data_IF_167141430855
#
_entry.id   IF_167141430855
#
_cell.length_a   1.000
_cell.length_b   1.000
_cell.length_c   1.000
_cell.angle_alpha   90.00
_cell.angle_beta   90.00
_cell.angle_gamma   90.00
#
_symmetry.space_group_name_H-M   'P 1'
#
loop_
_entity.id
_entity.type
_entity.pdbx_description
1 polymer ?
#
# COMPACT_ATOMS: atom_id res chain seq x y z
N UNK A 1 -1.09 10.45 -108.10
CA UNK A 1 -2.18 11.13 -107.24
C UNK A 1 -2.74 9.80 -106.24
N UNK A 2 -1.68 10.18 -104.96
CA UNK A 2 -2.12 9.46 -103.94
C UNK A 2 -3.01 9.94 -103.00
N UNK A 3 -3.90 8.54 -102.97
CA UNK A 3 -5.14 8.46 -101.87
C UNK A 3 -4.37 8.59 -100.48
N UNK A 4 -5.04 8.98 -99.44
CA UNK A 4 -4.54 8.28 -97.94
C UNK A 4 -5.67 8.10 -97.33
N UNK A 5 -5.68 6.72 -96.78
CA UNK A 5 -6.54 5.69 -95.90
C UNK A 5 -6.56 6.22 -94.55
N UNK A 6 -7.66 6.61 -93.97
CA UNK A 6 -8.32 6.39 -92.57
C UNK A 6 -7.20 5.33 -92.09
N UNK A 7 -7.04 5.47 -90.58
CA UNK A 7 -7.15 4.27 -89.67
C UNK A 7 -7.31 4.90 -88.32
N UNK A 8 -7.92 4.51 -87.41
CA UNK A 8 -8.81 4.63 -86.53
C UNK A 8 -8.31 4.57 -85.33
N UNK A 9 -8.75 6.03 -84.15
CA UNK A 9 -8.14 6.32 -83.20
C UNK A 9 -8.96 5.45 -82.24
N UNK A 10 -8.22 4.66 -81.51
CA UNK A 10 -9.17 3.94 -80.77
C UNK A 10 -9.13 4.45 -79.04
N UNK A 11 -10.60 4.65 -78.58
CA UNK A 11 -10.48 5.88 -77.54
C UNK A 11 -10.64 4.33 -76.25
N UNK A 12 -9.75 4.34 -75.73
CA UNK A 12 -10.08 3.13 -74.41
C UNK A 12 -10.43 3.69 -72.83
N UNK A 13 -11.49 3.58 -73.11
CA UNK A 13 -12.49 4.76 -71.85
C UNK A 13 -12.00 3.38 -70.79
N UNK A 14 -11.16 3.00 -69.89
CA UNK A 14 -10.58 2.12 -68.75
C UNK A 14 -11.32 2.88 -67.24
N UNK A 15 -12.48 2.73 -67.38
CA UNK A 15 -12.74 3.43 -65.62
C UNK A 15 -12.12 2.96 -64.41
N UNK A 16 -11.42 3.41 -63.91
CA UNK A 16 -11.15 3.67 -62.41
C UNK A 16 -12.23 3.24 -61.45
N UNK A 17 -11.95 2.15 -60.75
CA UNK A 17 -13.05 1.64 -59.37
C UNK A 17 -12.77 2.85 -58.77
N UNK A 18 -13.81 3.48 -57.74
CA UNK A 18 -13.63 4.33 -57.17
C UNK A 18 -13.52 3.58 -55.92
N UNK A 19 -12.52 3.28 -55.42
CA UNK A 19 -12.01 2.92 -54.16
C UNK A 19 -12.59 3.97 -52.60
N UNK A 20 -13.79 3.41 -52.64
CA UNK A 20 -14.63 3.56 -51.42
C UNK A 20 -13.13 3.36 -49.92
N UNK A 21 -12.48 4.14 -49.76
CA UNK A 21 -12.15 3.90 -48.48
C UNK A 21 -13.43 3.69 -47.26
N UNK A 22 -13.62 2.96 -46.32
CA UNK A 22 -14.61 2.83 -45.38
C UNK A 22 -13.82 3.45 -44.43
N UNK A 23 -14.24 5.21 -43.98
CA UNK A 23 -13.06 5.94 -43.11
C UNK A 23 -14.38 5.13 -41.68
N UNK A 24 -13.04 4.15 -41.20
CA UNK A 24 -14.19 3.62 -39.69
C UNK A 24 -13.61 5.41 -38.42
N UNK A 25 -14.83 5.47 -38.04
CA UNK A 25 -14.35 6.39 -36.81
C UNK A 25 -14.34 5.44 -35.51
N UNK A 26 -13.19 5.84 -34.58
CA UNK A 26 -13.39 4.74 -33.47
C UNK A 26 -13.57 6.40 -31.84
N UNK A 27 -14.81 6.29 -31.51
CA UNK A 27 -14.87 7.12 -30.74
C UNK A 27 -14.25 6.58 -29.21
N UNK A 28 -13.29 7.28 -28.17
CA UNK A 28 -13.04 7.12 -27.18
C UNK A 28 -13.33 7.81 -26.29
N UNK A 29 -14.17 7.26 -25.31
CA UNK A 29 -14.50 7.77 -23.88
C UNK A 29 -13.69 7.55 -22.58
N UNK A 30 -13.97 7.76 -21.79
CA UNK A 30 -13.69 7.73 -20.40
C UNK A 30 -13.36 8.67 -19.05
N UNK A 31 -13.68 8.28 -18.01
CA UNK A 31 -13.59 8.58 -16.98
C UNK A 31 -12.28 8.68 -16.10
N UNK A 32 -11.66 10.20 -15.29
CA UNK A 32 -10.51 10.26 -14.36
C UNK A 32 -11.68 9.93 -13.16
N UNK A 33 -10.99 9.20 -12.24
CA UNK A 33 -11.35 9.55 -10.43
C UNK A 33 -10.18 9.09 -10.01
N UNK A 34 -10.74 9.65 -8.56
CA UNK A 34 -9.61 9.83 -7.71
C UNK A 34 -9.83 8.69 -6.53
N UNK A 35 -9.09 7.68 -6.68
CA UNK A 35 -9.62 6.36 -6.23
C UNK A 35 -8.62 6.44 -4.80
N UNK A 36 -8.21 7.69 -4.77
CA UNK A 36 -7.04 7.35 -3.22
C UNK A 36 -6.96 8.57 -2.10
N UNK A 37 -6.43 8.27 -0.86
CA UNK A 37 -6.11 9.63 -0.51
C UNK A 37 -4.62 9.48 0.16
N UNK A 38 -4.53 11.03 0.05
CA UNK A 38 -3.11 11.47 0.54
C UNK A 38 -3.21 11.20 2.82
N UNK A 39 -1.75 11.02 2.46
CA UNK A 39 -1.29 10.67 4.30
C UNK A 39 -0.85 12.40 4.30
N UNK A 40 -1.84 12.54 5.59
CA UNK A 40 -1.46 13.90 6.33
C UNK A 40 -0.02 13.83 6.61
N UNK A 41 0.42 14.91 6.82
CA UNK A 41 1.86 15.08 7.43
C UNK A 41 2.23 14.54 8.75
N UNK A 42 1.14 14.52 9.59
CA UNK A 42 1.35 14.04 10.96
C UNK A 42 1.38 12.53 11.05
N UNK A 43 1.44 11.64 9.67
CA UNK A 43 1.28 10.46 9.74
C UNK A 43 2.13 10.04 9.07
N UNK A 44 3.20 10.98 8.38
CA UNK A 44 4.35 10.48 7.34
C UNK A 44 4.99 10.32 8.34
N UNK A 45 5.76 10.89 9.28
CA UNK A 45 7.06 10.56 10.42
C UNK A 45 7.01 11.04 11.59
N UNK A 46 6.00 9.75 12.17
CA UNK A 46 5.91 9.90 13.96
C UNK A 46 6.84 8.88 14.96
N UNK A 47 6.41 8.87 16.22
CA UNK A 47 7.28 8.24 16.82
C UNK A 47 5.92 7.74 17.91
N UNK A 48 6.19 6.51 18.51
CA UNK A 48 4.95 5.95 19.01
C UNK A 48 5.96 5.65 20.57
N UNK A 49 6.52 6.15 21.87
CA UNK A 49 6.39 5.97 22.62
C UNK A 49 5.71 4.89 23.21
N UNK A 50 6.46 3.72 23.34
CA UNK A 50 5.97 2.05 24.07
C UNK A 50 6.08 2.58 25.88
N UNK A 51 6.64 3.66 26.42
CA UNK A 51 7.04 4.30 28.00
C UNK A 51 8.29 2.97 28.28
N UNK A 52 8.60 3.37 29.30
CA UNK A 52 9.40 2.53 30.53
C UNK A 52 8.36 1.38 30.98
N UNK A 53 9.12 0.16 30.85
CA UNK A 53 8.60 -0.95 30.78
C UNK A 53 9.65 -1.65 31.45
N UNK A 54 9.47 -2.38 32.99
CA UNK A 54 10.23 -2.74 33.48
C UNK A 54 10.37 -4.36 33.09
N UNK A 55 11.96 -4.81 33.20
CA UNK A 55 12.09 -5.82 32.18
C UNK A 55 11.74 -7.20 33.22
N UNK A 56 11.28 -7.24 34.77
CA UNK A 56 10.56 -8.36 35.02
C UNK A 56 9.36 -8.41 34.62
N UNK A 57 8.45 -8.12 34.02
CA UNK A 57 7.00 -8.04 33.72
C UNK A 57 7.05 -9.17 32.70
N UNK A 58 8.17 -9.26 31.50
CA UNK A 58 8.37 -10.31 31.08
C UNK A 58 8.96 -11.44 31.21
N UNK A 59 8.23 -11.66 31.71
CA UNK A 59 8.19 -13.57 32.58
C UNK A 59 8.19 -14.84 31.98
N UNK A 60 7.59 -14.62 30.70
CA UNK A 60 7.48 -16.14 29.36
C UNK A 60 7.53 -15.59 28.44
N UNK A 61 7.74 -16.40 27.08
CA UNK A 61 7.44 -16.06 25.80
C UNK A 61 5.73 -15.37 25.87
N UNK A 62 5.83 -14.41 25.10
CA UNK A 62 4.88 -14.13 24.91
C UNK A 62 4.17 -13.29 25.54
N UNK A 63 4.78 -12.68 27.07
CA UNK A 63 3.89 -11.84 28.50
C UNK A 63 4.61 -10.59 27.37
N UNK A 64 3.38 -9.63 27.47
CA UNK A 64 3.21 -8.17 26.85
C UNK A 64 2.99 -6.97 27.81
N UNK A 65 3.54 -5.87 27.07
CA UNK A 65 3.28 -4.96 27.58
C UNK A 65 2.25 -4.38 27.40
N UNK A 66 0.91 -2.89 27.83
CA UNK A 66 0.20 -2.89 27.55
C UNK A 66 0.18 -1.93 26.21
N UNK A 67 -1.07 -1.87 25.17
CA UNK A 67 -0.74 -1.15 23.95
C UNK A 67 -0.88 0.62 24.05
N UNK A 68 -0.24 0.76 23.41
CA UNK A 68 0.05 2.45 23.16
C UNK A 68 -0.84 2.45 21.76
N UNK A 69 -1.90 3.51 21.76
CA UNK A 69 -2.23 3.87 20.32
C UNK A 69 -1.78 4.68 19.78
N UNK A 70 -1.80 4.46 18.33
CA UNK A 70 -1.13 5.14 17.46
C UNK A 70 -2.40 5.33 15.98
N UNK A 71 -2.36 6.56 14.92
CA UNK A 71 -3.65 7.07 14.10
C UNK A 71 -2.62 7.24 12.84
N UNK A 72 -2.75 6.62 11.43
CA UNK A 72 -3.02 7.26 10.43
C UNK A 72 -3.78 7.48 10.15
N UNK A 73 -3.45 9.56 9.33
CA UNK A 73 -4.73 10.37 9.41
C UNK A 73 -4.66 9.99 7.66
N UNK A 74 -5.56 9.82 6.93
CA UNK A 74 -5.49 9.98 5.60
C UNK A 74 -6.60 11.27 4.64
N UNK A 75 -5.85 12.02 4.66
CA UNK A 75 -6.67 13.40 4.02
C UNK A 75 -5.62 14.02 3.25
N UNK A 76 -6.28 14.68 2.31
CA UNK A 76 -7.44 14.87 1.28
C UNK A 76 -7.80 13.03 0.82
N UNK A 77 -9.16 12.76 0.60
CA UNK A 77 -9.67 11.47 0.32
C UNK A 77 -10.37 11.70 -0.85
N UNK A 78 -9.96 10.86 -2.04
CA UNK A 78 -10.85 11.25 -3.40
C UNK A 78 -12.58 10.91 -3.46
N UNK A 79 -13.39 11.05 -4.28
CA UNK A 79 -14.94 10.75 -3.92
C UNK A 79 -15.10 9.27 -4.22
N UNK A 80 -14.38 8.47 -4.38
CA UNK A 80 -14.55 6.81 -5.30
C UNK A 80 -13.46 5.98 -4.34
N UNK A 81 -12.60 6.45 -3.59
CA UNK A 81 -12.28 5.59 -2.34
C UNK A 81 -12.96 5.20 -1.69
N UNK A 82 -13.69 4.02 -1.65
CA UNK A 82 -14.26 2.97 -0.24
C UNK A 82 -13.56 2.67 0.96
N UNK A 83 -11.87 2.09 0.52
CA UNK A 83 -11.39 1.00 1.27
C UNK A 83 -9.84 1.18 1.01
N UNK A 84 -9.05 0.48 1.91
CA UNK A 84 -7.79 0.52 1.85
C UNK A 84 -7.55 -0.51 2.81
N UNK A 85 -6.61 -1.45 2.35
CA UNK A 85 -5.32 -2.43 3.12
C UNK A 85 -4.39 -1.50 3.95
N UNK A 86 -4.11 -1.21 4.90
CA UNK A 86 -3.00 -0.77 5.68
C UNK A 86 -2.04 -2.31 6.40
N UNK A 87 -0.71 -2.29 5.28
CA UNK A 87 0.27 -3.46 5.83
C UNK A 87 1.03 -2.35 6.63
N UNK A 88 1.96 -3.28 7.34
CA UNK A 88 3.08 -3.04 8.25
C UNK A 88 4.19 -3.79 7.34
N UNK A 89 5.67 -3.25 6.73
CA UNK A 89 6.95 -3.99 6.26
C UNK A 89 7.99 -3.33 7.54
N UNK A 90 9.15 -3.81 7.76
CA UNK A 90 10.22 -4.03 8.49
C UNK A 90 10.92 -5.28 8.79
N UNK A 91 12.10 -4.93 9.58
CA UNK A 91 12.70 -6.04 9.42
C UNK A 91 12.20 -7.05 10.73
N UNK A 92 12.14 -8.28 10.42
CA UNK A 92 10.76 -9.02 11.24
C UNK A 92 12.22 -9.33 12.47
N UNK A 93 11.57 -9.75 13.94
CA UNK A 93 12.23 -10.73 14.44
C UNK A 93 12.52 -12.02 14.08
N UNK A 94 13.79 -12.09 14.62
CA UNK A 94 14.14 -13.69 14.39
C UNK A 94 13.76 -14.55 14.57
N UNK A 95 13.22 -14.33 15.94
CA UNK A 95 12.54 -15.74 16.54
C UNK A 95 10.90 -15.69 16.02
N UNK A 96 10.34 -14.56 16.51
CA UNK A 96 8.79 -14.22 15.62
C UNK A 96 8.72 -13.55 14.61
N UNK A 97 8.95 -14.05 13.75
CA UNK A 97 8.71 -13.04 12.32
C UNK A 97 7.38 -12.20 12.03
N UNK A 98 6.60 -12.29 12.63
CA UNK A 98 5.28 -11.31 12.98
C UNK A 98 5.64 -10.09 13.77
N UNK A 99 6.48 -10.02 14.50
CA UNK A 99 6.98 -9.07 15.06
C UNK A 99 8.00 -8.61 14.23
N UNK A 100 7.97 -6.83 14.83
CA UNK A 100 9.18 -5.97 14.20
C UNK A 100 10.59 -6.54 15.22
N UNK A 101 11.90 -6.28 14.88
CA UNK A 101 12.69 -6.57 15.68
C UNK A 101 13.42 -4.88 16.29
N UNK A 102 13.69 -5.28 17.22
CA UNK A 102 14.19 -4.35 18.04
C UNK A 102 16.07 -4.08 16.82
N UNK A 103 16.21 -2.57 17.25
CA UNK A 103 17.45 -2.13 16.43
C UNK A 103 18.49 -2.64 17.66
N UNK A 104 19.49 -3.31 16.80
CA UNK A 104 21.08 -3.79 17.73
C UNK A 104 21.63 -2.50 18.24
N UNK A 105 22.17 -2.65 19.22
CA UNK A 105 23.29 -1.90 19.74
C UNK A 105 24.04 -2.03 21.12
N UNK A 106 24.96 -1.49 21.73
CA UNK A 106 25.41 -1.64 22.55
C UNK A 106 24.41 -1.79 24.15
N UNK A 107 23.35 -0.51 24.25
CA UNK A 107 22.50 -0.30 24.81
C UNK A 107 21.36 -0.78 24.86
N UNK A 108 21.13 -1.72 23.76
CA UNK A 108 19.93 -1.77 23.26
C UNK A 108 19.02 -3.18 24.08
N UNK A 109 17.86 -3.34 24.24
CA UNK A 109 17.16 -4.11 24.84
C UNK A 109 17.05 -5.57 24.25
N UNK A 110 17.16 -6.79 24.63
CA UNK A 110 16.59 -8.20 23.70
C UNK A 110 15.69 -8.87 24.21
N UNK A 111 15.93 -9.71 23.65
CA UNK A 111 14.53 -10.98 23.63
C UNK A 111 12.88 -10.60 23.60
N UNK A 112 13.05 -9.81 23.03
CA UNK A 112 11.51 -8.77 22.52
C UNK A 112 11.59 -8.49 21.22
N UNK A 113 10.01 -8.43 20.23
CA UNK A 113 10.16 -7.27 19.04
C UNK A 113 8.75 -6.73 19.96
N UNK A 114 8.27 -5.64 18.66
CA UNK A 114 7.61 -4.83 18.82
C UNK A 114 6.34 -5.27 17.73
N UNK A 115 4.99 -5.42 19.03
CA UNK A 115 3.66 -5.75 18.11
C UNK A 115 2.85 -5.09 17.66
N UNK A 116 2.57 -5.26 16.76
CA UNK A 116 1.55 -3.65 16.01
C UNK A 116 0.15 -5.15 15.89
N UNK A 117 -0.75 -3.90 16.32
CA UNK A 117 -2.59 -4.05 16.11
C UNK A 117 -3.01 -3.53 15.73
N UNK A 118 -4.21 -3.73 14.81
CA UNK A 118 -5.43 -3.09 14.66
C UNK A 118 -6.20 -2.71 15.27
N UNK A 119 -7.66 -2.15 15.18
CA UNK A 119 -8.25 -1.42 15.91
C UNK A 119 -9.24 -2.03 17.48
N UNK A 120 -9.32 -3.59 16.63
CA UNK A 120 -9.79 -4.82 17.80
C UNK A 120 -8.94 -5.15 18.28
N UNK A 121 -7.37 -4.32 18.12
CA UNK A 121 -6.18 -5.79 19.03
C UNK A 121 -5.86 -6.58 18.43
N UNK A 122 -6.65 -6.48 17.43
CA UNK A 122 -5.54 -7.92 16.74
C UNK A 122 -4.56 -7.65 16.27
N UNK A 123 -3.24 -8.54 15.89
CA UNK A 123 -2.08 -8.67 15.78
C UNK A 123 -1.89 -8.35 13.49
N UNK A 124 -1.47 -7.80 13.49
CA UNK A 124 -1.18 -6.90 12.16
C UNK A 124 0.48 -8.04 11.84
N UNK A 125 0.77 -8.56 11.29
CA UNK A 125 1.50 -9.81 11.29
C UNK A 125 2.74 -8.76 10.02
N UNK A 126 3.88 -8.27 10.69
CA UNK A 126 4.69 -7.14 9.64
C UNK A 126 5.35 -8.25 8.16
N UNK A 127 5.79 -7.33 6.84
CA UNK A 127 5.76 -8.20 5.70
C UNK A 127 4.28 -9.20 5.54
N UNK A 128 2.94 -8.93 6.25
CA UNK A 128 2.03 -9.79 5.36
C UNK A 128 2.04 -9.76 4.60
N UNK A 129 1.81 -10.68 2.99
CA UNK A 129 1.02 -10.47 2.07
C UNK A 129 -0.20 -10.01 1.89
N UNK A 130 -0.62 -8.89 1.07
CA UNK A 130 -1.79 -8.17 0.43
C UNK A 130 -3.03 -8.79 0.85
N UNK A 131 -3.17 -10.05 0.28
CA UNK A 131 -3.87 -11.44 0.56
C UNK A 131 -4.75 -11.23 1.72
N UNK A 132 -3.52 -11.58 3.28
CA UNK A 132 -3.89 -11.18 4.72
C UNK A 132 -4.42 -10.22 5.16
N UNK A 133 -4.36 -9.00 4.54
CA UNK A 133 -4.71 -7.68 5.01
C UNK A 133 -6.20 -7.37 4.95
N UNK A 134 -6.62 -7.49 5.71
CA UNK A 134 -8.21 -6.86 5.70
C UNK A 134 -8.26 -5.65 5.00
N UNK A 135 -9.45 -5.26 4.49
CA UNK A 135 -10.00 -3.90 3.74
C UNK A 135 -10.64 -3.61 5.07
N UNK A 136 -10.22 -2.00 5.25
CA UNK A 136 -10.65 -0.93 6.31
C UNK A 136 -11.35 -0.06 5.65
N UNK A 137 -12.96 0.06 5.46
CA UNK A 137 -13.89 0.84 5.07
C UNK A 137 -13.44 2.33 5.30
N UNK A 138 -13.51 3.23 4.01
CA UNK A 138 -13.02 4.52 4.19
C UNK A 138 -14.39 5.33 4.14
N UNK A 139 -14.91 6.45 4.83
CA UNK A 139 -16.03 7.44 4.26
C UNK A 139 -15.27 8.02 2.44
N UNK A 140 -15.91 8.09 1.38
CA UNK A 140 -15.21 8.77 0.41
C UNK A 140 -15.76 10.52 0.16
N UNK A 141 -14.38 11.41 0.16
CA UNK A 141 -14.11 12.53 -0.07
C UNK A 141 -14.62 13.32 1.46
N UNK A 142 -14.31 12.20 2.36
CA UNK A 142 -14.01 12.82 4.19
C UNK A 142 -12.35 12.64 4.36
N UNK A 143 -12.17 13.13 5.50
CA UNK A 143 -10.74 12.75 6.24
C UNK A 143 -11.18 11.35 7.19
N UNK A 144 -10.04 10.28 7.14
CA UNK A 144 -10.22 9.25 7.47
C UNK A 144 -9.04 9.13 8.38
N UNK A 145 -9.40 8.95 9.72
CA UNK A 145 -8.57 8.20 10.99
C UNK A 145 -8.43 6.84 11.50
N UNK A 146 -7.97 5.99 11.25
CA UNK A 146 -7.09 4.97 10.99
C UNK A 146 -6.56 4.24 12.35
N UNK A 147 -6.90 3.67 13.30
CA UNK A 147 -6.26 3.76 14.84
C UNK A 147 -5.56 2.19 14.82
N UNK A 148 -4.39 2.21 15.43
CA UNK A 148 -3.70 1.36 15.61
C UNK A 148 -3.01 0.96 17.16
N UNK A 149 -2.27 0.22 17.32
CA UNK A 149 -1.75 -0.09 18.62
C UNK A 149 -0.46 -0.70 18.57
N UNK A 150 0.40 -0.36 19.51
CA UNK A 150 1.54 -0.76 19.24
C UNK A 150 2.55 -1.18 21.06
N UNK A 151 2.79 -2.21 20.99
CA UNK A 151 3.03 -3.05 22.43
C UNK A 151 4.26 -4.12 22.54
N UNK A 152 5.50 -4.12 23.17
CA UNK A 152 6.29 -4.96 23.18
C UNK A 152 5.89 -6.37 23.48
N UNK A 153 6.30 -7.20 23.16
CA UNK A 153 6.50 -8.67 23.58
C UNK A 153 7.78 -9.46 23.73
N UNK A 154 7.86 -10.32 24.42
CA UNK A 154 8.79 -10.77 24.66
C UNK A 154 8.59 -12.36 23.93
N UNK A 155 9.80 -12.81 23.41
CA UNK A 155 10.26 -13.79 22.37
C UNK A 155 10.99 -14.87 22.85
N UNK A 156 11.70 -14.52 23.71
CA UNK A 156 12.55 -14.99 24.64
C UNK A 156 12.95 -14.90 26.36
N UNK A 157 13.22 -15.47 26.79
CA UNK A 157 13.56 -15.41 28.33
C UNK A 157 14.86 -15.80 28.57
N UNK A 158 15.68 -15.30 29.11
CA UNK A 158 15.47 -14.40 30.00
C UNK A 158 15.34 -12.87 28.84
N UNK A 159 15.16 -11.79 29.10
CA UNK A 159 14.75 -10.68 28.31
C UNK A 159 16.04 -9.53 28.91
N UNK A 160 16.55 -8.86 28.03
CA UNK A 160 17.97 -8.23 28.20
C UNK A 160 17.24 -6.59 28.20
N UNK A 161 17.36 -5.78 29.87
CA UNK A 161 17.30 -4.04 29.89
C UNK A 161 18.11 -3.38 29.26
N UNK A 162 17.39 -2.28 28.52
CA UNK A 162 17.83 -1.57 27.56
C UNK A 162 17.01 -0.68 26.80
N UNK A 163 17.84 0.27 25.49
CA UNK A 163 16.66 1.30 24.54
C UNK A 163 16.04 0.12 23.59
N UNK A 164 14.45 0.42 23.34
CA UNK A 164 13.64 0.12 22.68
C UNK A 164 13.49 0.78 21.50
N UNK A 165 13.80 0.55 20.24
CA UNK A 165 14.02 0.93 19.05
C UNK A 165 13.50 0.10 18.08
N UNK A 166 12.81 1.23 16.99
CA UNK A 166 12.35 -0.16 15.74
C UNK A 166 12.02 0.92 14.71
N UNK A 167 11.85 0.54 13.49
CA UNK A 167 11.73 1.22 12.06
C UNK A 167 10.40 0.55 11.36
N UNK A 168 9.68 0.33 11.49
CA UNK A 168 8.51 0.07 10.13
C UNK A 168 7.76 1.18 9.54
N UNK A 169 7.72 0.87 7.90
CA UNK A 169 6.95 1.34 6.69
C UNK A 169 5.36 0.93 6.56
N UNK A 170 4.44 2.07 6.99
CA UNK A 170 3.18 1.53 6.72
C UNK A 170 3.33 1.46 5.17
N UNK A 171 2.19 0.53 4.71
CA UNK A 171 1.69 0.76 2.93
C UNK A 171 0.22 0.78 2.79
N UNK A 172 0.06 1.27 1.84
CA UNK A 172 -1.41 1.41 1.73
C UNK A 172 -1.77 1.14 0.54
N UNK A 173 -2.79 0.38 0.16
CA UNK A 173 -3.70 -0.69 -1.10
C UNK A 173 -5.04 -0.05 -1.13
N UNK A 174 -5.06 1.10 -2.13
CA UNK A 174 -6.57 1.38 -2.31
C UNK A 174 -7.28 0.32 -3.28
N UNK A 175 -9.28 -0.10 -3.32
CA UNK A 175 -9.66 -0.75 -3.93
C UNK A 175 -9.49 0.71 -4.84
#
# INVERSE_FOLDING_TARGET
MRTPQFLLSALLALFAPLAFAADSTIAISGYVRDNACAVAGESKDFTVDLQDNAAKQFYAVGATTPPVPFRIVLSPCGTSVTAVKVGFTGVADSVNTSLLKLDAGASAAAGMGVDILDQQQSRLPVNAPSSAIAWTTLTPGQTNILNFYARLMATQVPVTAGHVNATATFTLEFQ
#
